data_IF_139820370381
#
_entry.id   IF_139820370381
#
_cell.length_a   1.000
_cell.length_b   1.000
_cell.length_c   1.000
_cell.angle_alpha   90.00
_cell.angle_beta   90.00
_cell.angle_gamma   90.00
#
_symmetry.space_group_name_H-M   'P 1'
#
loop_
_entity.id
_entity.type
_entity.pdbx_description
1 polymer ?
#
# COMPACT_ATOMS: atom_id res chain seq x y z
N UNK A 1 16.99 -14.43 22.20
CA UNK A 1 16.73 -15.72 20.95
C UNK A 1 17.60 -14.62 19.81
N UNK A 2 18.82 -15.41 19.63
CA UNK A 2 19.75 -15.44 18.38
C UNK A 2 19.92 -16.54 17.42
N UNK A 3 19.12 -16.75 16.26
CA UNK A 3 20.08 -17.80 15.59
C UNK A 3 18.78 -17.71 14.36
N UNK A 4 19.88 -17.08 13.20
CA UNK A 4 19.59 -17.36 11.97
C UNK A 4 20.53 -16.04 10.98
N UNK A 5 21.99 -16.39 11.29
CA UNK A 5 22.96 -16.75 10.43
C UNK A 5 23.23 -15.69 9.03
N UNK A 6 23.00 -14.38 9.18
CA UNK A 6 23.41 -13.42 7.92
C UNK A 6 23.93 -12.36 8.85
N UNK A 7 25.46 -11.99 8.60
CA UNK A 7 25.81 -10.50 9.85
C UNK A 7 24.89 -9.13 9.23
N UNK A 8 25.22 -8.40 9.90
CA UNK A 8 24.43 -7.07 9.79
C UNK A 8 24.96 -6.56 8.49
N UNK A 9 26.22 -6.80 7.98
CA UNK A 9 27.07 -6.43 6.92
C UNK A 9 26.33 -6.82 5.96
N UNK A 10 26.51 -8.44 5.72
CA UNK A 10 25.55 -9.40 4.84
C UNK A 10 24.06 -8.66 4.61
N UNK A 11 23.69 -8.11 5.31
CA UNK A 11 22.34 -7.63 5.34
C UNK A 11 22.30 -6.26 4.27
N UNK A 12 23.61 -5.63 5.02
CA UNK A 12 23.38 -4.58 4.84
C UNK A 12 23.73 -4.35 2.84
N UNK A 13 24.58 -5.25 2.54
CA UNK A 13 25.24 -5.39 0.78
C UNK A 13 24.42 -5.97 0.56
N UNK A 14 23.60 -6.83 0.90
CA UNK A 14 22.15 -7.76 0.05
C UNK A 14 21.38 -7.08 -0.44
N UNK A 15 20.85 -5.89 0.28
CA UNK A 15 19.85 -4.84 0.52
C UNK A 15 20.09 -3.43 -0.23
N UNK A 16 21.58 -3.57 -0.27
CA UNK A 16 22.10 -1.77 -0.67
C UNK A 16 22.03 -0.99 0.39
N UNK A 17 21.49 -1.13 1.72
CA UNK A 17 21.49 -0.33 2.74
C UNK A 17 22.27 -0.11 3.65
N UNK A 18 22.43 1.37 4.10
CA UNK A 18 23.42 1.63 5.25
C UNK A 18 23.76 0.97 6.78
N UNK A 19 24.77 -0.09 7.08
CA UNK A 19 24.23 -0.86 8.67
C UNK A 19 23.89 -0.01 9.40
N UNK A 20 23.82 1.14 9.68
CA UNK A 20 22.75 1.71 10.54
C UNK A 20 21.11 1.64 10.16
N UNK A 21 21.17 1.76 9.08
CA UNK A 21 19.60 1.29 8.67
C UNK A 21 18.90 -0.20 9.25
N UNK A 22 19.84 -0.68 8.68
CA UNK A 22 19.74 -2.40 9.35
C UNK A 22 19.62 -2.80 10.48
N UNK A 23 20.41 -1.97 11.65
CA UNK A 23 20.63 -1.56 12.71
C UNK A 23 19.28 -1.34 13.47
N UNK A 24 18.55 -0.47 12.91
CA UNK A 24 17.52 0.65 13.20
C UNK A 24 16.35 -0.27 13.24
N UNK A 25 16.00 -0.80 11.80
CA UNK A 25 15.26 -1.93 11.52
C UNK A 25 14.90 -2.72 12.72
N UNK A 26 16.15 -3.73 12.70
CA UNK A 26 16.57 -5.19 13.73
C UNK A 26 16.15 -4.43 15.08
N UNK A 27 16.11 -3.35 15.37
CA UNK A 27 15.81 -2.83 16.79
C UNK A 27 14.15 -2.53 16.84
N UNK A 28 13.23 -1.94 15.86
CA UNK A 28 12.39 -1.87 15.62
C UNK A 28 11.32 -2.56 15.27
N UNK A 29 11.94 -4.32 14.79
CA UNK A 29 11.25 -5.48 14.51
C UNK A 29 9.92 -5.83 15.20
N UNK A 30 10.25 -5.42 16.60
CA UNK A 30 8.93 -6.10 16.82
C UNK A 30 7.64 -4.53 17.16
N UNK A 31 7.98 -3.56 16.74
CA UNK A 31 6.87 -2.76 17.09
C UNK A 31 6.33 -2.99 15.19
N UNK A 32 7.02 -2.93 14.40
CA UNK A 32 7.34 -2.86 13.47
C UNK A 32 6.15 -4.30 12.60
N UNK A 33 5.89 -5.67 13.62
CA UNK A 33 5.72 -6.69 13.27
C UNK A 33 3.89 -6.42 13.82
N UNK A 34 4.06 -5.93 15.21
CA UNK A 34 3.55 -5.39 15.94
C UNK A 34 2.06 -4.57 15.54
N UNK A 35 2.27 -3.57 14.74
CA UNK A 35 1.99 -2.56 13.62
C UNK A 35 1.48 -3.40 12.70
N UNK A 36 1.87 -4.22 11.56
CA UNK A 36 1.02 -4.72 11.11
C UNK A 36 0.09 -5.57 10.84
N UNK A 37 0.65 -7.08 12.30
CA UNK A 37 -0.83 -7.18 12.90
C UNK A 37 -2.19 -6.74 13.28
N UNK A 38 -1.39 -5.16 13.76
CA UNK A 38 -2.61 -4.67 14.19
C UNK A 38 -3.16 -3.81 13.45
N UNK A 39 -2.94 -3.75 12.16
CA UNK A 39 -3.25 -2.80 10.67
C UNK A 39 -3.30 -1.57 10.90
N UNK A 40 -1.90 -0.84 11.33
CA UNK A 40 -1.94 0.16 11.57
C UNK A 40 -2.10 0.68 10.80
N UNK A 41 -2.41 2.70 11.15
CA UNK A 41 -3.24 3.50 10.52
C UNK A 41 -1.86 3.89 9.03
N UNK A 42 -2.22 4.35 8.23
CA UNK A 42 -1.50 5.13 7.01
C UNK A 42 -0.69 5.69 7.30
N UNK A 43 -0.91 6.58 8.38
CA UNK A 43 0.39 7.96 9.04
C UNK A 43 1.50 7.41 9.33
N UNK A 44 1.47 5.74 9.87
CA UNK A 44 2.57 4.91 10.49
C UNK A 44 2.87 4.01 9.51
N UNK A 45 2.58 4.06 8.36
CA UNK A 45 3.70 3.53 7.02
C UNK A 45 4.51 4.48 6.70
N UNK A 46 5.70 4.05 6.09
CA UNK A 46 6.71 5.08 5.57
C UNK A 46 5.75 5.07 4.16
N UNK A 47 5.74 7.06 4.41
CA UNK A 47 4.74 7.78 3.08
C UNK A 47 4.88 7.03 2.30
N UNK A 48 3.59 6.56 2.26
CA UNK A 48 3.08 6.49 0.78
C UNK A 48 3.33 8.14 -0.51
N UNK A 49 3.90 8.13 -1.42
CA UNK A 49 3.81 9.81 -1.90
C UNK A 49 2.45 10.02 -1.82
N UNK A 50 1.95 11.68 -1.50
CA UNK A 50 0.58 11.71 -1.25
C UNK A 50 0.27 11.87 -2.83
N UNK A 51 -0.50 11.08 -3.46
CA UNK A 51 -1.15 11.46 -5.01
C UNK A 51 -2.14 12.31 -5.35
N UNK A 52 -2.56 13.19 -4.04
CA UNK A 52 -3.20 14.54 -4.38
C UNK A 52 -4.50 13.33 -4.79
N UNK A 53 -5.07 12.56 -5.26
CA UNK A 53 -5.92 12.04 -5.55
C UNK A 53 -6.47 11.23 -4.05
N UNK A 54 -6.05 11.25 -3.01
CA UNK A 54 -6.50 10.35 -1.69
C UNK A 54 -7.92 10.50 -1.66
N UNK A 55 -8.63 10.70 -2.08
CA UNK A 55 -10.27 11.26 -1.47
C UNK A 55 -11.02 10.11 -3.14
N UNK A 56 -10.32 10.29 -3.49
CA UNK A 56 -10.75 9.63 -4.89
C UNK A 56 -10.54 7.72 -4.78
N UNK A 57 -9.25 7.68 -4.38
CA UNK A 57 -8.26 6.34 -3.89
C UNK A 57 -9.22 5.79 -2.88
N UNK A 58 -9.83 6.24 -2.14
CA UNK A 58 -10.44 6.36 -0.44
C UNK A 58 -11.75 5.70 -1.19
N UNK A 59 -12.64 6.54 -1.71
CA UNK A 59 -13.72 5.90 -2.06
C UNK A 59 -13.98 4.78 -3.18
N UNK A 60 -12.69 5.13 -4.18
CA UNK A 60 -12.69 3.88 -4.65
C UNK A 60 -12.38 2.16 -4.26
N UNK A 61 -11.68 2.47 -2.87
CA UNK A 61 -10.92 1.30 -2.25
C UNK A 61 -12.61 0.65 -1.21
N UNK A 62 -12.82 1.66 -0.65
CA UNK A 62 -14.31 1.44 -0.44
C UNK A 62 -14.87 0.67 -0.61
N UNK A 63 -15.61 1.05 -2.41
CA UNK A 63 -16.38 0.39 -3.05
C UNK A 63 -15.50 -0.72 -3.84
N UNK A 64 -14.60 -0.88 -3.78
CA UNK A 64 -13.57 -2.41 -4.09
C UNK A 64 -14.21 -3.46 -2.94
N UNK A 65 -14.13 -3.21 -1.58
CA UNK A 65 -14.44 -3.70 -0.79
C UNK A 65 -15.46 -3.88 -0.45
N UNK A 66 -16.40 -3.52 -0.74
CA UNK A 66 -18.14 -3.55 -0.88
C UNK A 66 -18.43 -5.15 -1.88
N UNK A 67 -17.80 -4.44 -3.12
CA UNK A 67 -17.84 -5.06 -4.37
C UNK A 67 -17.16 -6.82 -4.11
N UNK A 68 -15.92 -6.40 -3.34
CA UNK A 68 -15.76 -7.81 -2.82
C UNK A 68 -16.01 -8.86 -1.91
N UNK A 69 -17.22 -8.11 -1.05
CA UNK A 69 -17.56 -8.46 0.34
C UNK A 69 -19.28 -9.46 -0.61
N UNK A 70 -19.49 -9.15 -1.62
CA UNK A 70 -20.72 -8.93 -2.42
C UNK A 70 -20.23 -10.30 -3.22
N UNK A 71 -18.95 -10.92 -3.15
CA UNK A 71 -18.50 -11.77 -4.56
C UNK A 71 -18.62 -11.81 -5.88
N UNK A 72 -18.37 -10.20 -6.16
CA UNK A 72 -18.33 -10.00 -7.44
C UNK A 72 -16.66 -9.56 -7.63
N UNK A 73 -16.49 -10.11 -9.29
CA UNK A 73 -15.53 -10.26 -9.61
C UNK A 73 -15.11 -8.69 -9.99
N UNK A 74 -13.88 -7.85 -9.94
CA UNK A 74 -13.60 -6.53 -9.95
C UNK A 74 -12.42 -6.78 -11.08
N UNK A 75 -12.75 -6.11 -12.13
CA UNK A 75 -11.60 -6.52 -13.33
C UNK A 75 -11.12 -4.70 -12.82
N UNK A 76 -9.69 -4.81 -13.30
CA UNK A 76 -9.26 -3.58 -13.56
C UNK A 76 -9.97 -2.03 -14.45
N UNK A 77 -10.53 -2.34 -15.46
CA UNK A 77 -11.22 -1.48 -16.18
C UNK A 77 -13.06 -1.27 -15.20
N UNK A 78 -13.26 -1.61 -14.63
CA UNK A 78 -14.21 -1.69 -13.90
C UNK A 78 -14.22 -0.44 -12.51
N UNK A 79 -12.75 -1.12 -12.13
CA UNK A 79 -12.31 0.07 -10.86
C UNK A 79 -12.24 1.40 -11.64
N UNK A 80 -10.85 1.66 -12.74
CA UNK A 80 -10.88 2.92 -13.62
C UNK A 80 -12.04 3.39 -13.76
N UNK A 81 -13.25 2.80 -14.03
CA UNK A 81 -14.84 3.46 -14.45
C UNK A 81 -15.20 4.14 -13.54
N UNK A 82 -15.35 3.28 -12.17
CA UNK A 82 -15.69 3.62 -10.87
C UNK A 82 -14.82 4.95 -10.65
N UNK A 83 -13.40 4.86 -10.75
CA UNK A 83 -12.76 6.36 -10.03
C UNK A 83 -12.85 7.29 -10.72
N UNK A 84 -13.03 7.20 -12.22
CA UNK A 84 -13.51 8.55 -13.24
C UNK A 84 -15.04 8.84 -12.73
N UNK A 85 -16.31 7.82 -12.73
CA UNK A 85 -17.39 8.31 -12.14
C UNK A 85 -17.28 9.22 -10.32
N UNK A 86 -16.45 8.67 -9.68
CA UNK A 86 -16.14 9.45 -8.58
C UNK A 86 -15.35 10.94 -8.91
N UNK A 87 -14.57 10.76 -9.61
CA UNK A 87 -13.64 12.10 -9.78
C UNK A 87 -14.78 13.43 -10.71
N UNK A 88 -15.65 12.52 -11.70
CA UNK A 88 -16.58 13.69 -12.00
C UNK A 88 -18.07 14.01 -10.83
N UNK A 89 -18.04 12.95 -10.01
CA UNK A 89 -18.36 13.28 -8.58
C UNK A 89 -18.35 14.69 -7.25
N UNK A 90 -16.69 14.53 -7.77
CA UNK A 90 -16.33 15.45 -6.82
C UNK A 90 -15.64 16.44 -7.96
N UNK A 91 -16.05 16.54 -8.84
CA UNK A 91 -15.75 17.96 -9.45
C UNK A 91 -14.33 18.00 -10.32
N UNK A 92 -12.96 16.66 -9.98
CA UNK A 92 -12.06 17.01 -10.27
C UNK A 92 -12.05 16.52 -11.78
N UNK A 93 -11.92 17.43 -12.73
CA UNK A 93 -11.50 16.72 -14.44
C UNK A 93 -10.76 16.60 -14.51
N UNK A 94 -9.20 17.25 -14.39
CA UNK A 94 -8.21 16.46 -14.39
C UNK A 94 -7.91 15.20 -13.51
N UNK A 95 -8.33 14.11 -13.45
CA UNK A 95 -8.11 13.21 -12.78
C UNK A 95 -7.73 11.99 -13.65
N UNK A 96 -6.98 11.00 -14.12
CA UNK A 96 -6.66 10.19 -15.16
C UNK A 96 -6.24 9.12 -13.94
N UNK A 97 -7.37 8.16 -14.26
CA UNK A 97 -7.14 6.61 -14.13
C UNK A 97 -6.73 5.95 -15.23
N UNK A 98 -5.01 6.21 -14.84
CA UNK A 98 -4.12 5.05 -15.31
C UNK A 98 -3.82 3.62 -14.94
N UNK A 99 -4.04 2.92 -15.44
CA UNK A 99 -4.15 1.23 -15.53
C UNK A 99 -3.00 0.64 -14.31
N UNK A 100 -1.80 1.72 -14.04
CA UNK A 100 -0.65 1.49 -12.96
C UNK A 100 -0.90 1.70 -12.05
N UNK A 101 -2.11 2.84 -11.27
CA UNK A 101 -2.61 3.08 -10.40
C UNK A 101 -3.48 2.16 -9.74
N UNK A 102 -4.18 1.36 -10.59
CA UNK A 102 -5.63 0.77 -10.05
C UNK A 102 -4.68 -0.63 -9.89
N UNK A 103 -4.27 -1.30 -10.47
CA UNK A 103 -3.02 -2.71 -10.30
C UNK A 103 -2.86 -2.82 -9.15
N UNK A 104 -2.05 -1.32 -8.34
CA UNK A 104 -1.49 -1.21 -7.24
C UNK A 104 -2.43 -2.09 -5.83
N UNK A 105 -3.18 -1.76 -5.78
CA UNK A 105 -4.95 -1.95 -5.21
C UNK A 105 -4.98 -3.85 -5.23
N UNK A 106 -4.99 -4.20 -5.86
CA UNK A 106 -5.37 -5.54 -6.26
C UNK A 106 -4.09 -7.02 -5.89
N UNK A 107 -3.13 -6.30 -5.88
CA UNK A 107 -1.72 -7.05 -5.81
C UNK A 107 -1.45 -6.85 -4.25
N UNK A 108 -2.31 -6.82 -3.56
CA UNK A 108 -2.25 -6.42 -2.02
C UNK A 108 -2.62 -7.46 -1.34
N UNK A 109 -3.77 -8.54 -1.81
CA UNK A 109 -4.60 -8.98 -1.63
C UNK A 109 -4.01 -11.12 -1.76
N UNK A 110 -3.16 -11.18 -2.00
CA UNK A 110 -3.13 -12.51 -2.54
C UNK A 110 -1.61 -12.81 -1.41
#
# INVERSE_FOLDING_TARGET
MSAQGKSQRQIADHFGVGKTQVQKTIKRKAEIQAEFEAGAPLSKRKNSKPTGNEQINELVHKWFVDATRRRINVTGPMMQEKALQFATDLGITTFVASMDGCNLLLSATT
#
